data_IF_846737542483
#
_entry.id   IF_846737542483
#
_cell.length_a   1.000
_cell.length_b   1.000
_cell.length_c   1.000
_cell.angle_alpha   90.00
_cell.angle_beta   90.00
_cell.angle_gamma   90.00
#
_symmetry.space_group_name_H-M   'P 1'
#
loop_
_entity.id
_entity.type
_entity.pdbx_description
1 polymer ?
#
# COMPACT_ATOMS: atom_id res chain seq x y z
N UNK A 1 -61.54 16.54 15.72
CA UNK A 1 -60.53 17.40 14.81
C UNK A 1 -59.45 18.13 16.20
N UNK A 2 -58.76 17.59 16.66
CA UNK A 2 -57.66 17.13 15.86
C UNK A 2 -56.80 18.58 15.64
N UNK A 3 -55.27 18.95 16.49
CA UNK A 3 -54.74 18.45 17.47
C UNK A 3 -53.25 19.72 17.84
N UNK A 4 -53.91 19.39 19.34
CA UNK A 4 -52.68 20.10 20.02
C UNK A 4 -51.50 20.42 19.51
N UNK A 5 -50.33 21.51 19.49
CA UNK A 5 -49.06 21.66 19.08
C UNK A 5 -48.67 21.69 20.57
N UNK A 6 -48.26 21.09 21.03
CA UNK A 6 -46.97 21.02 22.69
C UNK A 6 -45.37 21.93 22.32
N UNK A 7 -45.21 22.66 22.45
CA UNK A 7 -43.94 23.21 22.22
C UNK A 7 -43.12 22.82 23.48
N UNK A 8 -42.51 22.06 22.91
CA UNK A 8 -41.22 20.71 23.73
C UNK A 8 -39.83 21.65 23.83
N UNK A 9 -40.15 22.55 25.05
CA UNK A 9 -38.58 22.92 25.04
C UNK A 9 -37.50 21.57 25.34
N UNK A 10 -36.83 21.53 24.08
CA UNK A 10 -35.36 20.42 24.18
C UNK A 10 -34.95 20.45 25.09
N UNK A 11 -34.29 19.69 26.42
CA UNK A 11 -33.21 19.88 27.42
C UNK A 11 -31.83 20.34 26.61
N UNK A 12 -31.49 21.30 27.24
CA UNK A 12 -30.41 21.98 27.05
C UNK A 12 -29.13 20.92 26.53
N UNK A 13 -29.09 19.63 27.08
CA UNK A 13 -28.11 18.35 27.39
C UNK A 13 -28.36 17.74 26.20
N UNK A 14 -29.41 17.83 25.96
CA UNK A 14 -29.94 16.59 24.18
C UNK A 14 -29.68 17.71 22.96
N UNK A 15 -29.47 19.16 23.08
CA UNK A 15 -29.19 20.32 22.59
C UNK A 15 -27.57 20.42 22.53
N UNK A 16 -26.67 20.30 23.68
CA UNK A 16 -25.38 20.02 23.44
C UNK A 16 -24.73 18.40 22.90
N UNK A 17 -25.30 17.81 23.48
CA UNK A 17 -25.12 15.97 22.84
C UNK A 17 -25.52 16.38 21.71
N UNK A 18 -26.37 16.97 21.10
CA UNK A 18 -26.67 17.17 19.33
C UNK A 18 -25.05 18.06 18.67
N UNK A 19 -24.85 19.10 19.27
CA UNK A 19 -23.82 19.65 18.85
C UNK A 19 -23.03 19.27 18.67
N UNK A 20 -22.46 18.21 19.91
CA UNK A 20 -21.35 17.49 20.05
C UNK A 20 -21.56 16.05 18.85
N UNK A 21 -22.67 15.92 18.77
CA UNK A 21 -22.90 14.79 17.36
C UNK A 21 -23.12 14.97 16.22
N UNK A 22 -23.39 16.40 15.90
CA UNK A 22 -23.22 17.22 14.61
C UNK A 22 -22.04 17.85 14.66
N UNK A 23 -20.79 18.01 15.62
CA UNK A 23 -19.62 17.95 15.53
C UNK A 23 -18.90 16.84 14.43
N UNK A 24 -19.38 15.79 14.18
CA UNK A 24 -19.33 14.71 13.10
C UNK A 24 -18.25 15.46 12.20
N UNK A 25 -16.46 15.10 11.78
CA UNK A 25 -16.08 14.76 11.52
C UNK A 25 -16.43 15.80 9.86
N UNK A 26 -16.30 17.32 9.73
CA UNK A 26 -15.87 17.81 8.32
C UNK A 26 -14.52 17.63 8.14
N UNK A 27 -13.84 15.92 8.01
CA UNK A 27 -13.74 15.67 6.62
C UNK A 27 -13.73 16.44 5.36
N UNK A 28 -12.50 17.60 5.59
CA UNK A 28 -12.36 18.83 4.33
C UNK A 28 -12.70 17.46 3.30
N UNK A 29 -13.92 17.22 2.53
CA UNK A 29 -14.07 16.12 2.29
C UNK A 29 -13.62 17.10 0.64
N UNK A 30 -12.58 16.45 -0.07
CA UNK A 30 -11.96 17.49 -1.47
C UNK A 30 -12.89 17.01 -2.45
N UNK A 31 -13.32 18.46 -3.37
CA UNK A 31 -14.30 18.93 -4.22
C UNK A 31 -13.38 18.25 -5.88
N UNK A 32 -14.09 18.63 -6.85
CA UNK A 32 -13.84 18.33 -8.22
C UNK A 32 -12.62 19.34 -8.53
N UNK A 33 -12.44 20.48 -8.02
CA UNK A 33 -11.51 21.12 -7.77
C UNK A 33 -10.13 20.51 -7.53
N UNK A 34 -9.90 20.02 -6.93
CA UNK A 34 -8.62 18.84 -6.38
C UNK A 34 -8.55 18.00 -7.84
N UNK A 35 -9.35 17.09 -7.95
CA UNK A 35 -9.05 15.99 -9.09
C UNK A 35 -8.66 16.64 -10.06
N UNK A 36 -8.84 18.01 -10.10
CA UNK A 36 -8.99 19.07 -11.73
C UNK A 36 -7.10 19.66 -11.27
N UNK A 37 -6.67 19.75 -10.34
CA UNK A 37 -5.32 20.49 -9.87
C UNK A 37 -4.42 19.25 -9.84
N UNK A 38 -4.89 18.00 -9.18
CA UNK A 38 -3.30 16.61 -9.39
C UNK A 38 -4.05 16.66 -10.98
N UNK A 39 -4.73 16.50 -12.02
CA UNK A 39 -4.49 16.16 -13.10
C UNK A 39 -3.61 17.12 -14.00
N UNK A 40 -3.60 18.58 -13.57
CA UNK A 40 -3.11 19.23 -14.60
C UNK A 40 -2.01 19.71 -14.03
N UNK A 41 -1.37 19.80 -12.50
CA UNK A 41 -0.20 20.05 -11.99
C UNK A 41 0.89 18.60 -11.80
N UNK A 42 0.16 17.54 -11.28
CA UNK A 42 0.86 16.14 -10.80
C UNK A 42 0.79 15.43 -11.86
N UNK A 43 0.02 15.10 -12.59
CA UNK A 43 -0.08 14.01 -13.65
C UNK A 43 0.39 14.05 -15.10
N UNK A 44 0.17 15.59 -15.12
CA UNK A 44 1.06 16.45 -16.25
C UNK A 44 2.54 16.16 -16.44
N UNK A 45 3.30 16.46 -15.10
CA UNK A 45 4.78 16.05 -14.89
C UNK A 45 5.00 14.91 -15.02
N UNK A 46 4.18 13.96 -14.32
CA UNK A 46 4.34 12.02 -14.54
C UNK A 46 4.34 11.95 -16.00
N UNK A 47 3.70 12.57 -16.51
CA UNK A 47 3.58 11.87 -17.93
C UNK A 47 4.28 12.07 -18.75
N UNK A 48 5.36 13.34 -18.47
CA UNK A 48 6.14 13.40 -19.34
C UNK A 48 7.61 12.77 -18.52
N UNK A 49 7.51 12.27 -17.43
CA UNK A 49 8.74 11.51 -16.65
C UNK A 49 8.51 10.31 -17.18
N UNK A 50 7.24 9.89 -17.67
CA UNK A 50 6.86 8.39 -18.21
C UNK A 50 7.30 8.23 -19.45
N UNK A 51 7.23 9.34 -20.67
CA UNK A 51 7.43 9.35 -22.18
C UNK A 51 8.83 9.20 -22.34
N UNK A 52 9.94 10.10 -21.24
CA UNK A 52 11.14 9.62 -21.18
C UNK A 52 11.76 8.40 -20.75
N UNK A 53 11.03 7.91 -20.28
CA UNK A 53 11.46 6.73 -19.39
C UNK A 53 11.20 5.18 -20.69
N UNK A 54 10.85 5.70 -22.00
CA UNK A 54 10.12 4.56 -22.66
C UNK A 54 9.66 3.36 -22.02
N UNK A 55 8.23 2.84 -23.13
CA UNK A 55 7.37 1.88 -22.46
C UNK A 55 7.87 0.76 -22.06
N UNK A 56 8.56 0.36 -22.89
CA UNK A 56 9.79 -0.89 -22.29
C UNK A 56 10.12 -1.23 -20.86
N UNK A 57 10.17 0.53 -20.26
CA UNK A 57 10.88 0.65 -18.68
C UNK A 57 9.71 0.48 -17.61
N UNK A 58 8.40 0.71 -17.63
CA UNK A 58 7.45 1.00 -16.86
C UNK A 58 7.66 0.09 -16.08
N UNK A 59 7.50 -1.43 -16.11
CA UNK A 59 7.22 -2.29 -15.40
C UNK A 59 8.68 -2.56 -14.90
N UNK A 60 9.60 -1.76 -14.95
CA UNK A 60 10.63 -1.53 -14.04
C UNK A 60 10.23 -0.49 -12.34
N UNK A 61 10.56 -1.48 -11.79
CA UNK A 61 9.81 -0.62 -10.23
C UNK A 61 11.12 0.53 -10.10
N UNK A 62 12.65 -0.14 -10.15
CA UNK A 62 13.88 1.28 -10.36
C UNK A 62 14.16 2.11 -10.92
N UNK A 63 13.45 1.85 -11.79
CA UNK A 63 13.23 3.30 -13.00
C UNK A 63 12.23 3.83 -12.68
N UNK A 64 11.13 3.45 -12.20
CA UNK A 64 9.88 4.39 -12.32
C UNK A 64 9.47 4.72 -10.69
N UNK A 65 10.31 4.62 -9.56
CA UNK A 65 9.77 4.71 -8.43
C UNK A 65 10.00 6.09 -7.69
N UNK A 66 11.18 7.04 -8.14
CA UNK A 66 11.11 8.24 -8.17
C UNK A 66 10.36 8.99 -8.80
N UNK A 67 9.80 8.74 -10.29
CA UNK A 67 8.88 9.49 -10.14
C UNK A 67 7.34 9.05 -10.21
N UNK A 68 7.51 8.63 -9.16
CA UNK A 68 5.96 7.83 -9.15
C UNK A 68 5.66 8.45 -7.22
N UNK A 69 7.25 8.53 -6.98
CA UNK A 69 7.22 9.18 -5.58
C UNK A 69 6.89 10.77 -5.62
N UNK A 70 7.55 11.29 -6.77
CA UNK A 70 7.08 12.51 -7.04
C UNK A 70 5.41 13.01 -7.33
N UNK A 71 4.88 12.30 -7.92
CA UNK A 71 3.29 12.84 -8.24
C UNK A 71 2.84 11.55 -7.06
N UNK A 72 2.89 11.02 -6.08
CA UNK A 72 2.56 10.87 -4.52
C UNK A 72 2.64 12.37 -3.55
N UNK A 73 3.90 12.57 -3.82
CA UNK A 73 4.39 14.08 -3.20
C UNK A 73 3.68 14.99 -3.61
N UNK A 74 3.10 15.41 -5.03
CA UNK A 74 2.54 16.32 -5.09
C UNK A 74 1.02 16.01 -5.33
N UNK A 75 0.64 15.17 -5.14
CA UNK A 75 -1.01 14.79 -4.49
C UNK A 75 -1.07 15.18 -3.70
N UNK A 76 -0.11 14.81 -2.28
CA UNK A 76 -0.17 15.27 -0.52
C UNK A 76 0.04 16.76 -0.83
N UNK A 77 1.27 17.27 -1.41
CA UNK A 77 0.85 18.73 -1.41
C UNK A 77 0.01 19.44 -1.49
N UNK A 78 -0.75 19.27 -2.77
CA UNK A 78 -1.97 19.84 -3.47
C UNK A 78 -2.65 20.12 -2.35
N UNK A 79 -3.34 18.80 -1.62
CA UNK A 79 -4.56 18.18 -0.51
C UNK A 79 -4.39 18.97 0.21
N UNK A 80 -2.77 18.97 0.56
CA UNK A 80 -2.52 20.01 1.79
C UNK A 80 -3.13 22.15 1.82
N UNK A 81 -2.60 21.74 0.82
CA UNK A 81 -2.51 23.62 -0.16
C UNK A 81 -4.05 23.62 -0.39
N UNK A 82 -5.19 22.91 -0.41
CA UNK A 82 -6.33 22.58 -0.47
C UNK A 82 -7.29 22.75 0.68
N UNK A 83 -6.35 22.02 1.74
CA UNK A 83 -6.80 21.75 2.93
C UNK A 83 -7.32 20.02 3.15
N UNK A 84 -7.28 19.89 2.50
CA UNK A 84 -8.16 18.23 1.86
C UNK A 84 -7.67 16.98 2.99
N UNK A 85 -7.94 16.86 3.50
CA UNK A 85 -7.20 14.62 3.56
C UNK A 85 -6.87 14.16 2.82
N UNK A 86 -5.34 13.81 3.14
CA UNK A 86 -4.74 12.42 2.58
C UNK A 86 -4.56 11.47 2.95
N UNK A 87 -5.13 10.07 2.48
CA UNK A 87 -5.64 10.02 0.91
C UNK A 87 -6.96 9.99 1.03
N UNK A 88 -7.57 9.87 0.28
CA UNK A 88 -8.62 10.47 0.14
C UNK A 88 -9.47 9.79 -1.58
N UNK A 89 -11.02 9.43 -1.65
CA UNK A 89 -11.10 8.67 -2.67
C UNK A 89 -11.11 9.05 -3.95
N UNK A 90 -10.98 10.58 -4.35
CA UNK A 90 -10.49 11.00 -5.79
C UNK A 90 -9.48 10.63 -5.87
N UNK A 91 -8.12 10.63 -4.59
CA UNK A 91 -6.88 10.73 -5.21
C UNK A 91 -6.73 8.66 -5.58
N UNK A 92 -7.40 8.07 -4.62
CA UNK A 92 -7.63 6.56 -5.41
C UNK A 92 -8.39 6.44 -6.33
N UNK A 93 -9.32 6.67 -6.99
CA UNK A 93 -9.13 6.80 -8.26
C UNK A 93 -8.37 7.55 -9.28
N UNK A 94 -7.73 8.12 -8.78
CA UNK A 94 -6.79 8.77 -9.84
C UNK A 94 -5.64 7.65 -9.71
N UNK A 95 -4.73 7.42 -8.93
CA UNK A 95 -4.04 6.08 -8.93
C UNK A 95 -4.16 5.26 -9.81
N UNK A 96 -5.90 4.41 -9.66
CA UNK A 96 -6.51 3.28 -10.14
C UNK A 96 -6.02 3.67 -11.70
N UNK A 97 -6.35 4.83 -11.88
CA UNK A 97 -6.34 5.26 -13.83
C UNK A 97 -5.18 5.04 -14.18
N UNK A 98 -4.08 5.95 -13.56
CA UNK A 98 -2.76 5.45 -13.91
C UNK A 98 -2.14 4.18 -13.70
N UNK A 99 -2.27 3.47 -12.78
CA UNK A 99 -2.31 2.04 -12.91
C UNK A 99 -2.59 1.39 -13.70
N UNK A 100 -4.14 1.14 -14.36
CA UNK A 100 -4.52 1.18 -15.36
C UNK A 100 -4.26 1.87 -16.78
N UNK A 101 -3.53 2.62 -16.22
CA UNK A 101 -2.80 3.15 -17.72
C UNK A 101 -1.56 3.20 -18.34
N UNK A 102 -0.50 2.96 -17.51
CA UNK A 102 0.80 2.42 -17.81
C UNK A 102 1.23 1.17 -17.01
N UNK A 103 0.93 0.75 -16.22
CA UNK A 103 1.33 -0.63 -15.78
C UNK A 103 0.21 -1.67 -15.39
N UNK A 104 -0.75 -1.26 -16.44
CA UNK A 104 -1.19 -2.49 -16.38
C UNK A 104 -1.29 -4.03 -17.18
N UNK A 105 0.23 -4.42 -17.22
CA UNK A 105 0.76 -5.02 -18.26
C UNK A 105 1.74 -6.07 -17.34
N UNK A 106 2.19 -4.81 -15.77
CA UNK A 106 3.44 -5.43 -14.88
C UNK A 106 2.78 -6.40 -13.83
N UNK A 107 3.80 -7.48 -13.58
CA UNK A 107 3.22 -8.54 -12.96
C UNK A 107 3.37 -7.41 -11.17
N UNK A 108 2.61 -7.94 -10.53
CA UNK A 108 2.22 -7.24 -9.13
C UNK A 108 3.54 -8.53 -8.35
N UNK A 109 4.04 -9.46 -9.02
CA UNK A 109 4.91 -10.43 -8.22
C UNK A 109 5.88 -10.14 -7.83
N UNK A 110 7.03 -9.33 -8.59
CA UNK A 110 7.88 -8.68 -8.23
C UNK A 110 7.81 -7.78 -7.11
N UNK A 111 7.28 -7.26 -6.28
CA UNK A 111 7.22 -6.20 -5.43
C UNK A 111 6.42 -7.17 -4.21
N UNK A 112 5.67 -7.91 -3.85
CA UNK A 112 5.55 -8.80 -3.01
C UNK A 112 6.28 -9.50 -1.97
N UNK A 113 6.96 -9.15 -0.35
CA UNK A 113 7.43 -9.80 0.06
C UNK A 113 6.83 -10.97 0.34
N UNK A 114 7.41 -12.26 -0.80
CA UNK A 114 7.15 -13.62 -0.45
C UNK A 114 7.94 -14.51 0.04
N UNK A 115 7.56 -15.27 0.29
CA UNK A 115 8.45 -17.23 0.18
C UNK A 115 8.89 -17.95 -1.45
N UNK A 116 9.66 -17.56 -1.44
CA UNK A 116 9.90 -18.57 -2.51
C UNK A 116 9.55 -20.11 -2.89
N UNK A 117 9.13 -20.35 -4.01
CA UNK A 117 7.98 -21.44 -4.42
C UNK A 117 8.68 -23.00 -3.24
N UNK A 118 7.66 -23.54 -3.09
CA UNK A 118 8.03 -24.31 -2.31
C UNK A 118 9.39 -25.19 -2.92
N UNK A 119 9.12 -25.72 -4.62
CA UNK A 119 9.97 -26.26 -5.05
C UNK A 119 11.53 -25.62 -5.30
N UNK A 120 11.88 -24.92 -4.64
CA UNK A 120 12.87 -23.94 -4.78
C UNK A 120 13.18 -23.65 -3.00
N UNK A 121 12.42 -23.26 -2.24
CA UNK A 121 12.49 -23.92 -0.52
C UNK A 121 12.90 -24.62 0.16
N UNK A 122 12.12 -25.88 -0.25
CA UNK A 122 11.96 -27.20 0.31
C UNK A 122 13.50 -27.79 0.07
N UNK A 123 14.69 -27.98 -1.19
CA UNK A 123 15.50 -28.33 -1.08
C UNK A 123 16.51 -27.53 -0.13
N UNK A 124 16.14 -26.36 -0.23
CA UNK A 124 17.16 -25.58 0.79
C UNK A 124 16.80 -25.66 2.39
N UNK A 125 15.86 -26.50 2.25
CA UNK A 125 15.85 -26.90 4.05
C UNK A 125 16.55 -28.11 3.94
N UNK A 126 16.12 -29.33 3.26
CA UNK A 126 15.79 -30.64 3.26
C UNK A 126 17.60 -30.63 3.00
N UNK A 127 18.44 -30.02 1.58
CA UNK A 127 20.05 -30.34 1.65
C UNK A 127 20.83 -30.21 3.02
N UNK A 128 20.56 -29.36 3.83
CA UNK A 128 21.11 -28.88 4.98
C UNK A 128 20.80 -29.77 6.22
N UNK A 129 19.51 -30.19 6.33
CA UNK A 129 18.89 -31.58 7.28
C UNK A 129 20.17 -32.59 6.82
N UNK A 130 19.64 -32.91 5.66
CA UNK A 130 20.80 -34.50 5.32
C UNK A 130 22.13 -34.72 5.31
N UNK A 131 22.67 -33.42 5.20
CA UNK A 131 23.96 -33.25 5.17
C UNK A 131 24.05 -32.96 7.40
N UNK A 132 23.81 -32.37 7.65
CA UNK A 132 23.87 -32.37 9.15
C UNK A 132 23.62 -33.83 10.00
N UNK A 133 22.45 -34.81 9.34
CA UNK A 133 22.39 -36.17 9.28
C UNK A 133 23.68 -36.86 9.38
N UNK A 134 24.09 -36.55 8.34
CA UNK A 134 25.00 -37.64 7.53
C UNK A 134 26.98 -37.41 8.31
N UNK A 135 26.87 -36.19 8.38
CA UNK A 135 27.90 -36.02 9.22
C UNK A 135 27.93 -36.27 10.97
N UNK A 136 26.70 -36.36 11.42
CA UNK A 136 26.57 -36.90 12.84
C UNK A 136 26.61 -38.29 13.05
N UNK A 137 26.49 -38.99 11.95
CA UNK A 137 26.04 -40.34 11.63
C UNK A 137 27.73 -41.18 11.49
N UNK A 138 28.68 -39.80 10.42
CA UNK A 138 29.77 -40.35 10.22
C UNK A 138 30.84 -39.96 11.63
N UNK A 139 30.33 -38.80 12.43
CA UNK A 139 31.03 -38.91 13.46
C UNK A 139 31.21 -39.99 14.62
N UNK A 140 29.96 -40.53 14.20
CA UNK A 140 29.08 -41.33 15.82
C UNK A 140 30.31 -42.48 15.11
N UNK A 141 30.16 -43.04 13.50
CA UNK A 141 30.35 -44.24 13.25
C UNK A 141 32.08 -44.07 13.45
N UNK A 142 33.11 -42.72 13.15
CA UNK A 142 34.15 -42.75 13.35
C UNK A 142 34.56 -43.02 14.93
N UNK A 143 33.44 -42.69 15.83
CA UNK A 143 34.14 -42.84 16.93
C UNK A 143 33.97 -43.46 17.56
N UNK A 144 32.86 -44.88 17.46
CA UNK A 144 32.99 -46.04 17.61
C UNK A 144 33.80 -46.95 17.23
N UNK A 145 34.33 -46.79 16.07
CA UNK A 145 35.83 -47.72 15.17
C UNK A 145 36.78 -47.49 16.33
N UNK A 146 36.99 -46.08 16.43
CA UNK A 146 38.34 -45.66 16.98
C UNK A 146 38.05 -46.40 18.50
N UNK A 147 37.01 -46.75 19.28
CA UNK A 147 36.94 -47.19 20.69
C UNK A 147 37.16 -48.82 20.29
N UNK A 148 36.34 -49.36 19.51
CA UNK A 148 36.85 -50.63 19.38
C UNK A 148 37.87 -50.94 18.39
N UNK A 149 39.11 -50.26 18.50
CA UNK A 149 40.70 -50.77 18.38
C UNK A 149 41.36 -50.03 19.70
N UNK A 150 41.04 -51.33 20.85
CA UNK A 150 41.82 -51.46 21.78
C UNK A 150 41.90 -53.05 22.07
#
# INVERSE_FOLDING_TARGET
>A
MTMGVSSAAAPKRVTVCLIIAMLPVVALACSSHYEYAIEEFCLAKFKLDMEGLDQQHWCSWDDTVVSYLELTNCTFLVALKMNCFWPNRLVDEFFIRIHRHYFHDCSPTGRLLHDPPNRVLGPFIIVPVLVTLLMTALVVWRSKRSEGIV
#
